data_IF_876822902725
#
_entry.id   IF_876822902725
#
_cell.length_a   1.000
_cell.length_b   1.000
_cell.length_c   1.000
_cell.angle_alpha   90.00
_cell.angle_beta   90.00
_cell.angle_gamma   90.00
#
_symmetry.space_group_name_H-M   'P 1'
#
loop_
_entity.id
_entity.type
_entity.pdbx_description
1 polymer ?
#
# COMPACT_ATOMS: atom_id res chain seq x y z
N UNK A 1 -6.25 11.29 -4.36
CA UNK A 1 -4.83 11.01 -5.20
C UNK A 1 -4.21 10.35 -4.37
N UNK A 2 -3.44 9.45 -5.20
CA UNK A 2 -2.98 8.46 -5.00
C UNK A 2 -1.70 8.63 -4.98
N UNK A 3 -0.64 8.05 -3.92
CA UNK A 3 -0.01 8.28 -3.49
C UNK A 3 1.46 6.59 -3.56
N UNK A 4 2.29 7.05 -4.00
CA UNK A 4 2.97 6.03 -4.43
C UNK A 4 3.89 4.53 -3.23
N UNK A 5 3.52 5.37 -2.11
CA UNK A 5 4.25 5.35 -0.56
C UNK A 5 3.27 6.09 0.69
N UNK A 6 3.04 5.18 1.52
CA UNK A 6 2.51 5.72 2.88
C UNK A 6 3.46 7.03 3.61
N UNK A 7 4.85 6.69 3.44
CA UNK A 7 5.26 7.77 4.19
C UNK A 7 5.15 9.19 3.07
N UNK A 8 4.87 8.85 1.86
CA UNK A 8 4.32 10.39 0.46
C UNK A 8 3.03 10.88 1.22
N UNK A 9 2.21 9.61 1.50
CA UNK A 9 0.26 10.13 1.77
C UNK A 9 1.10 10.78 2.98
N UNK A 10 1.66 10.50 4.20
CA UNK A 10 1.30 10.88 5.66
C UNK A 10 1.74 12.23 4.76
N UNK A 11 2.94 12.70 3.98
CA UNK A 11 3.23 13.86 3.87
C UNK A 11 2.48 15.04 2.99
N UNK A 12 1.47 14.17 2.16
CA UNK A 12 0.53 15.03 1.36
C UNK A 12 -0.61 15.44 2.54
N UNK A 13 -1.11 14.29 3.63
CA UNK A 13 -1.94 14.53 4.95
C UNK A 13 -1.61 16.12 5.44
N UNK A 14 -0.23 16.13 5.85
CA UNK A 14 0.52 17.21 6.83
C UNK A 14 0.25 18.20 5.80
N UNK A 15 0.75 18.27 4.65
CA UNK A 15 0.30 19.40 3.90
C UNK A 15 -0.83 19.80 4.05
N UNK A 16 -1.89 19.32 3.49
CA UNK A 16 -3.48 19.48 2.91
C UNK A 16 -3.58 20.22 4.82
N UNK A 17 -3.60 19.52 5.84
CA UNK A 17 -4.06 20.45 6.77
C UNK A 17 -3.24 21.53 7.13
N UNK A 18 -2.04 21.73 7.12
CA UNK A 18 -1.00 23.08 7.20
C UNK A 18 -2.06 24.20 6.26
N UNK A 19 -2.47 23.70 5.01
CA UNK A 19 -3.36 24.50 4.35
C UNK A 19 -4.95 24.98 4.38
N UNK A 20 -4.82 24.20 5.75
CA UNK A 20 -6.36 24.32 6.40
C UNK A 20 -7.29 23.46 5.56
N UNK A 21 -7.12 22.22 4.47
CA UNK A 21 -7.91 21.22 3.83
C UNK A 21 -8.39 20.39 4.89
N UNK A 22 -9.62 19.70 4.82
CA UNK A 22 -10.40 18.60 5.28
C UNK A 22 -10.25 17.62 4.67
N UNK A 23 -9.33 16.32 5.01
CA UNK A 23 -9.57 15.25 4.28
C UNK A 23 -10.21 14.39 5.26
N UNK A 24 -11.56 13.34 4.60
CA UNK A 24 -11.07 13.35 3.03
C UNK A 24 -11.83 14.22 2.68
N UNK A 25 -13.12 14.98 2.95
CA UNK A 25 -13.99 16.27 2.76
C UNK A 25 -13.69 16.91 1.66
N UNK A 26 -12.65 17.60 1.58
CA UNK A 26 -11.96 18.32 0.23
C UNK A 26 -10.82 17.59 -0.29
N UNK A 27 -10.45 16.52 0.07
CA UNK A 27 -9.55 15.94 -0.80
C UNK A 27 -9.47 14.17 -0.11
N UNK A 28 -9.08 13.51 -1.07
CA UNK A 28 -9.51 12.04 -0.55
C UNK A 28 -8.07 11.58 -0.62
N UNK A 29 -6.91 10.75 0.09
CA UNK A 29 -5.81 10.55 -0.21
C UNK A 29 -6.14 8.82 -0.22
N UNK A 30 -5.19 8.46 -0.98
CA UNK A 30 -4.81 6.84 -0.79
C UNK A 30 -3.20 6.43 -1.03
N UNK A 31 -2.63 5.57 -0.20
CA UNK A 31 -1.25 5.42 0.21
C UNK A 31 -1.17 3.71 -0.41
N UNK A 32 0.11 3.48 -0.66
CA UNK A 32 0.41 1.99 -0.70
C UNK A 32 1.54 1.39 0.62
N UNK A 33 1.60 0.66 0.43
CA UNK A 33 2.35 -0.67 1.76
C UNK A 33 1.42 -0.46 3.01
N UNK A 34 0.68 -0.07 3.26
CA UNK A 34 0.19 -0.47 4.91
C UNK A 34 1.03 -0.17 5.86
N UNK A 35 1.54 0.61 5.21
CA UNK A 35 3.25 0.83 7.03
C UNK A 35 2.82 1.34 8.61
N UNK A 36 3.00 0.58 9.56
CA UNK A 36 2.84 0.57 10.88
C UNK A 36 2.00 2.02 11.36
N UNK A 37 2.78 2.95 10.83
CA UNK A 37 1.95 4.15 11.09
C UNK A 37 0.86 4.98 10.81
N UNK A 38 0.28 3.76 9.46
CA UNK A 38 -0.98 4.47 8.74
C UNK A 38 -2.27 4.13 9.81
N UNK A 39 -2.07 2.88 10.61
CA UNK A 39 -2.83 2.60 11.55
C UNK A 39 -3.37 3.43 12.92
N UNK A 40 -2.22 4.72 12.93
CA UNK A 40 -2.22 5.39 14.04
C UNK A 40 -3.29 6.49 14.40
N UNK A 41 -4.10 6.60 15.22
CA UNK A 41 -5.30 7.11 15.55
C UNK A 41 -5.38 8.68 14.64
N UNK A 42 -4.00 9.50 14.71
CA UNK A 42 -3.47 10.64 13.96
C UNK A 42 -3.44 10.92 13.07
N UNK A 43 -3.61 9.94 12.22
CA UNK A 43 -2.80 9.09 10.83
C UNK A 43 -4.16 8.93 9.96
N UNK A 44 -4.55 7.63 10.10
CA UNK A 44 -5.94 6.73 9.80
C UNK A 44 -5.90 6.51 8.13
N UNK A 45 -5.07 6.52 8.26
CA UNK A 45 -4.70 6.43 6.18
C UNK A 45 -5.10 5.28 5.62
N UNK A 46 -5.93 5.66 4.79
CA UNK A 46 -6.72 4.27 3.61
C UNK A 46 -5.77 3.45 2.80
N UNK A 47 -5.03 2.90 2.61
CA UNK A 47 -3.59 2.38 2.15
C UNK A 47 -4.06 1.06 0.91
N UNK A 48 -3.16 0.59 0.35
CA UNK A 48 -3.22 -0.59 -0.30
C UNK A 48 -2.18 -1.79 0.57
N UNK A 49 -2.99 -2.74 1.32
CA UNK A 49 -2.13 -3.34 1.70
C UNK A 49 -1.16 -4.44 1.01
N UNK A 50 0.26 -4.56 0.95
CA UNK A 50 0.77 -5.38 0.33
C UNK A 50 1.19 -6.50 1.40
N UNK A 51 0.46 -8.35 0.68
CA UNK A 51 1.15 -9.37 1.63
C UNK A 51 2.47 -9.48 1.66
N UNK A 52 3.28 -9.07 2.19
CA UNK A 52 4.67 -9.19 2.03
C UNK A 52 5.53 -10.69 2.41
N UNK A 53 4.99 -11.03 3.14
CA UNK A 53 5.37 -12.42 3.56
C UNK A 53 5.05 -13.42 2.88
N UNK A 54 3.87 -13.34 1.98
CA UNK A 54 3.55 -13.84 0.37
C UNK A 54 4.23 -13.74 -0.83
N UNK A 55 4.87 -12.02 -0.81
CA UNK A 55 5.09 -11.92 -1.94
C UNK A 55 7.11 -12.96 -1.26
N UNK A 56 7.38 -12.68 -0.63
CA UNK A 56 8.48 -13.10 -0.05
C UNK A 56 8.55 -14.66 -0.02
N UNK A 57 7.96 -15.03 0.42
CA UNK A 57 7.98 -16.25 0.37
C UNK A 57 7.75 -17.52 -1.23
N UNK A 58 7.26 -16.16 -2.33
CA UNK A 58 6.76 -16.80 -3.35
C UNK A 58 8.03 -16.44 -4.16
N UNK A 59 8.88 -15.54 -3.92
CA UNK A 59 9.94 -14.94 -5.06
C UNK A 59 10.98 -16.03 -4.64
N UNK A 60 11.14 -16.33 -3.03
CA UNK A 60 12.15 -17.66 -2.42
C UNK A 60 11.55 -18.59 -3.42
N UNK A 61 10.45 -18.86 -3.65
CA UNK A 61 9.77 -20.17 -4.19
C UNK A 61 10.52 -20.44 -5.57
N UNK A 62 10.45 -19.22 -6.87
CA UNK A 62 10.85 -18.98 -7.87
C UNK A 62 11.99 -19.32 -7.94
N UNK A 63 13.15 -18.37 -6.79
CA UNK A 63 14.31 -18.57 -7.11
C UNK A 63 15.12 -20.06 -6.73
N UNK A 64 14.25 -21.09 -5.95
CA UNK A 64 14.89 -22.20 -5.63
C UNK A 64 14.60 -22.83 -6.56
N UNK A 65 12.86 -22.90 -7.79
CA UNK A 65 13.02 -23.32 -8.99
C UNK A 65 13.88 -22.75 -9.64
N UNK A 66 14.24 -22.24 -10.13
CA UNK A 66 15.12 -21.40 -11.03
C UNK A 66 16.66 -22.09 -10.76
N UNK A 67 16.96 -22.28 -9.15
CA UNK A 67 18.68 -22.64 -9.07
C UNK A 67 18.24 -24.55 -9.16
N UNK A 68 17.14 -24.78 -9.13
CA UNK A 68 16.72 -26.60 -9.19
C UNK A 68 16.81 -26.78 -10.73
N UNK A 69 16.37 -26.09 -11.99
CA UNK A 69 16.43 -26.28 -13.22
C UNK A 69 16.71 -24.81 -13.66
N UNK A 70 18.01 -24.68 -14.36
CA UNK A 70 17.80 -23.17 -14.81
C UNK A 70 17.49 -22.99 -16.07
N UNK A 71 17.09 -23.79 -17.36
CA UNK A 71 16.28 -23.85 -18.23
C UNK A 71 14.93 -23.55 -18.41
N UNK A 72 14.65 -23.71 -17.18
CA UNK A 72 13.07 -23.69 -17.01
C UNK A 72 12.70 -22.20 -17.02
N UNK A 73 11.95 -21.87 -17.84
CA UNK A 73 11.25 -20.18 -18.43
C UNK A 73 10.76 -19.56 -17.55
N UNK A 74 10.37 -18.51 -17.60
CA UNK A 74 10.25 -17.35 -16.43
C UNK A 74 8.86 -17.52 -16.20
N UNK A 75 8.95 -17.19 -14.68
CA UNK A 75 7.46 -17.32 -14.22
C UNK A 75 7.08 -16.48 -13.93
N UNK A 76 5.89 -15.90 -13.61
CA UNK A 76 4.93 -14.87 -13.09
C UNK A 76 3.64 -15.23 -11.88
N UNK A 77 4.07 -14.94 -10.80
CA UNK A 77 3.08 -14.80 -9.52
C UNK A 77 2.60 -13.66 -9.07
N UNK A 78 1.06 -13.56 -9.66
CA UNK A 78 0.56 -12.79 -8.97
C UNK A 78 -0.02 -12.93 -7.78
N UNK A 79 0.08 -11.85 -6.89
CA UNK A 79 -0.19 -11.66 -5.29
C UNK A 79 -1.55 -10.70 -5.11
N UNK A 80 -2.46 -11.27 -4.59
CA UNK A 80 -3.43 -9.93 -4.39
C UNK A 80 -3.39 -9.16 -3.60
N UNK A 81 -3.71 -7.70 -3.42
CA UNK A 81 -3.61 -7.08 -2.62
C UNK A 81 -4.95 -6.38 -2.28
N UNK A 82 -4.82 -5.84 -0.86
CA UNK A 82 -6.26 -5.41 -0.71
C UNK A 82 -6.18 -3.69 -0.29
N UNK A 83 -7.54 -3.03 -0.28
CA UNK A 83 -7.21 -2.00 0.03
C UNK A 83 -7.86 -1.83 1.72
N UNK A 84 -7.54 -1.22 2.62
CA UNK A 84 -7.56 -1.19 3.91
C UNK A 84 -8.08 0.37 4.09
N UNK A 85 -9.54 0.40 4.02
CA UNK A 85 -10.38 1.40 4.12
C UNK A 85 -10.54 1.84 5.62
N UNK A 86 -9.63 3.57 5.75
CA UNK A 86 -9.74 4.02 6.89
C UNK A 86 -10.09 5.74 6.98
N UNK A 87 -9.35 6.68 7.57
CA UNK A 87 -10.05 7.73 7.21
C UNK A 87 -10.09 9.04 6.24
N UNK A 88 -9.05 8.44 5.36
CA UNK A 88 -7.93 9.85 4.39
C UNK A 88 -9.41 9.59 3.17
N UNK A 89 -10.25 9.03 2.66
CA UNK A 89 -11.10 8.32 1.59
C UNK A 89 -12.75 8.51 1.92
N UNK A 90 -13.52 8.96 1.25
CA UNK A 90 -14.47 8.93 1.32
C UNK A 90 -15.15 7.52 1.22
N UNK A 91 -15.90 7.32 2.23
CA UNK A 91 -16.53 5.57 2.15
C UNK A 91 -17.56 6.08 0.99
N UNK A 92 -17.78 4.77 -0.04
CA UNK A 92 -18.43 4.99 -1.21
C UNK A 92 -19.95 4.29 -0.75
N UNK A 93 -20.94 4.86 -1.10
CA UNK A 93 -22.51 3.92 0.14
C UNK A 93 -22.77 3.64 -1.76
#
# INVERSE_FOLDING_TARGET
YFCADDVLTIGALSAAQAAGLHVPDDLGLIGLNDMHMAAWANINLTTIHQPFDAIVSGAIDLMQDRFADPSRAAQTRLIPCHIVDRGTLRAQS
#
